data_IF_172658787567
#
_entry.id   IF_172658787567
#
_cell.length_a   1.000
_cell.length_b   1.000
_cell.length_c   1.000
_cell.angle_alpha   90.00
_cell.angle_beta   90.00
_cell.angle_gamma   90.00
#
_symmetry.space_group_name_H-M   'P 1'
#
loop_
_entity.id
_entity.type
_entity.pdbx_description
1 polymer ?
#
# COMPACT_ATOMS: atom_id res chain seq x y z
N UNK A 1 24.00 -4.56 4.28
CA UNK A 1 23.06 -4.01 3.48
C UNK A 1 22.72 -4.52 2.41
N UNK A 2 21.53 -4.96 2.49
CA UNK A 2 20.66 -5.07 1.17
C UNK A 2 20.88 -3.96 0.14
N UNK A 3 21.55 -4.11 -0.60
CA UNK A 3 21.55 -3.20 -2.25
C UNK A 3 20.40 -3.46 -2.88
N UNK A 4 19.24 -3.26 -2.62
CA UNK A 4 17.76 -3.37 -3.34
C UNK A 4 17.45 -1.96 -4.48
N UNK A 5 18.56 -1.05 -4.88
CA UNK A 5 18.25 -0.52 -6.42
C UNK A 5 18.63 -0.94 -7.20
N UNK A 6 19.25 -1.80 -7.63
CA UNK A 6 19.96 -2.84 -9.36
C UNK A 6 19.77 -4.43 -8.76
N UNK A 7 19.27 -4.93 -9.75
CA UNK A 7 19.92 -5.97 -10.05
C UNK A 7 21.00 -6.35 -11.23
N UNK A 8 21.87 -6.51 -11.15
CA UNK A 8 22.80 -6.75 -12.20
C UNK A 8 23.17 -8.49 -12.77
N UNK A 9 22.71 -8.78 -13.98
CA UNK A 9 22.99 -10.00 -14.28
C UNK A 9 23.91 -9.61 -15.46
N UNK A 10 24.93 -10.84 -15.49
CA UNK A 10 25.66 -10.96 -17.12
C UNK A 10 25.47 -12.26 -17.68
N UNK A 11 24.93 -12.18 -18.87
CA UNK A 11 24.88 -12.96 -19.45
C UNK A 11 26.17 -13.44 -20.45
N UNK A 12 26.65 -14.74 -20.05
CA UNK A 12 28.52 -14.53 -20.43
C UNK A 12 27.90 -15.90 -21.97
N UNK A 13 29.33 -15.99 -22.49
CA UNK A 13 28.89 -17.21 -23.80
C UNK A 13 27.85 -16.61 -25.31
N UNK A 14 27.95 -15.71 -25.19
CA UNK A 14 27.07 -14.76 -26.11
C UNK A 14 27.46 -14.91 -27.81
N UNK A 15 26.71 -14.99 -28.67
CA UNK A 15 27.46 -14.47 -30.15
C UNK A 15 27.59 -13.00 -30.66
N UNK A 16 26.63 -11.97 -29.76
CA UNK A 16 26.44 -10.48 -29.42
C UNK A 16 26.99 -9.57 -28.36
N UNK A 17 26.92 -8.45 -28.18
CA UNK A 17 27.26 -8.29 -26.92
C UNK A 17 29.00 -7.22 -26.49
N UNK A 18 29.27 -7.01 -25.77
CA UNK A 18 30.72 -6.60 -25.54
C UNK A 18 31.47 -8.06 -25.60
N UNK A 19 32.60 -7.90 -26.04
CA UNK A 19 33.35 -8.44 -25.70
C UNK A 19 34.39 -9.09 -23.82
N UNK A 20 34.38 -10.01 -23.92
CA UNK A 20 34.51 -10.54 -22.86
C UNK A 20 36.21 -10.83 -23.33
N UNK A 21 37.01 -10.51 -22.46
CA UNK A 21 38.68 -10.07 -22.86
C UNK A 21 39.00 -11.49 -22.25
N UNK A 22 38.68 -12.54 -21.11
CA UNK A 22 39.33 -13.35 -21.39
C UNK A 22 39.07 -14.53 -22.18
N UNK A 23 37.57 -14.48 -23.40
CA UNK A 23 37.37 -15.21 -24.25
C UNK A 23 37.89 -15.09 -25.37
N UNK A 24 38.83 -13.70 -25.70
CA UNK A 24 39.09 -13.26 -26.50
C UNK A 24 40.07 -14.72 -27.32
N UNK A 25 40.82 -15.06 -26.81
CA UNK A 25 41.86 -16.02 -27.06
C UNK A 25 41.38 -17.43 -28.38
N UNK A 26 39.83 -17.57 -27.76
CA UNK A 26 38.41 -18.71 -28.45
C UNK A 26 38.40 -18.39 -29.77
N UNK A 27 38.83 -17.13 -30.36
CA UNK A 27 38.20 -16.21 -31.59
C UNK A 27 39.01 -16.98 -32.50
N UNK A 28 40.33 -17.43 -32.12
CA UNK A 28 41.35 -17.98 -32.89
C UNK A 28 41.07 -19.91 -32.89
N UNK A 29 40.21 -20.13 -32.19
CA UNK A 29 39.48 -21.27 -32.27
C UNK A 29 37.69 -21.90 -32.90
N UNK A 30 37.59 -21.21 -33.62
CA UNK A 30 36.19 -20.83 -34.45
C UNK A 30 34.99 -20.44 -33.16
N UNK A 31 35.50 -20.01 -31.84
CA UNK A 31 34.65 -20.10 -31.19
C UNK A 31 33.93 -18.41 -30.94
N UNK A 32 32.75 -18.52 -31.76
CA UNK A 32 32.32 -17.18 -31.91
C UNK A 32 31.36 -16.91 -30.42
N UNK A 33 30.89 -17.45 -29.47
CA UNK A 33 30.47 -17.20 -27.90
C UNK A 33 31.90 -16.21 -27.27
N UNK A 34 32.29 -15.38 -27.51
CA UNK A 34 32.92 -14.55 -26.66
C UNK A 34 32.13 -12.93 -26.08
N UNK A 35 31.05 -13.05 -26.60
CA UNK A 35 30.80 -11.84 -26.04
C UNK A 35 30.02 -12.32 -24.65
N UNK A 36 29.62 -10.84 -24.14
CA UNK A 36 28.67 -10.95 -23.02
C UNK A 36 27.45 -9.80 -22.62
N UNK A 37 26.73 -9.55 -22.29
CA UNK A 37 25.43 -8.70 -21.86
C UNK A 37 25.61 -8.53 -20.67
N UNK A 38 25.49 -7.45 -19.55
CA UNK A 38 24.87 -6.57 -18.62
C UNK A 38 23.45 -6.32 -18.69
N UNK A 39 22.74 -6.85 -18.18
CA UNK A 39 21.52 -6.37 -17.83
C UNK A 39 20.88 -5.92 -16.47
N UNK A 40 20.82 -4.30 -16.26
CA UNK A 40 20.52 -4.29 -14.85
C UNK A 40 18.91 -3.81 -14.84
N UNK A 41 18.76 -4.45 -14.22
CA UNK A 41 16.79 -4.35 -13.48
C UNK A 41 17.05 -3.24 -12.52
N UNK A 42 16.72 -2.16 -12.69
CA UNK A 42 16.29 -1.46 -11.77
C UNK A 42 14.99 -1.31 -11.29
N UNK A 43 15.31 -1.94 -9.84
CA UNK A 43 13.70 -2.05 -9.03
C UNK A 43 13.15 -0.42 -9.18
N UNK A 44 12.03 -0.26 -9.50
CA UNK A 44 10.81 0.98 -9.24
C UNK A 44 10.80 1.57 -8.21
N UNK A 45 10.86 2.61 -7.88
CA UNK A 45 9.99 3.01 -6.64
C UNK A 45 8.89 2.49 -6.39
N UNK A 46 8.61 2.05 -4.92
CA UNK A 46 6.75 2.23 -4.52
C UNK A 46 6.65 2.92 -3.66
N UNK A 47 5.29 3.80 -3.91
CA UNK A 47 4.52 4.03 -2.97
C UNK A 47 3.54 3.14 -2.12
N UNK A 48 2.75 2.47 -0.56
CA UNK A 48 2.85 2.28 -0.28
C UNK A 48 1.84 2.92 0.78
N UNK A 49 0.04 2.93 0.65
CA UNK A 49 -0.48 3.55 1.36
C UNK A 49 -1.45 2.37 1.69
N UNK A 50 -1.56 2.69 3.23
CA UNK A 50 -1.89 1.34 3.81
C UNK A 50 -3.18 2.06 4.82
N UNK A 51 -4.38 1.14 4.73
CA UNK A 51 -5.62 2.09 5.03
C UNK A 51 -6.19 1.12 5.71
N UNK A 52 -6.28 1.45 7.31
CA UNK A 52 -6.58 0.43 8.68
C UNK A 52 -8.10 1.11 9.18
N UNK A 53 -9.12 -0.09 9.16
CA UNK A 53 -10.49 0.66 9.23
C UNK A 53 -10.31 0.07 11.03
N UNK A 54 -10.88 1.09 12.14
CA UNK A 54 -10.78 1.22 13.22
C UNK A 54 -12.21 1.43 13.64
N UNK A 55 -12.84 0.91 13.04
CA UNK A 55 -14.48 0.86 13.58
C UNK A 55 -14.83 -0.30 14.73
N UNK A 56 -16.05 -0.04 15.19
CA UNK A 56 -16.30 -0.73 16.59
C UNK A 56 -16.37 -2.67 16.15
N UNK A 57 -16.79 -2.85 15.05
CA UNK A 57 -16.32 -3.97 14.40
C UNK A 57 -14.95 -4.73 14.63
N UNK A 58 -14.22 -3.68 14.66
CA UNK A 58 -13.24 -4.45 14.24
C UNK A 58 -12.55 -4.27 15.86
N UNK A 59 -13.14 -4.14 16.39
CA UNK A 59 -12.39 -4.40 17.98
C UNK A 59 -12.01 -5.83 18.47
N UNK A 60 -11.21 -5.59 19.52
CA UNK A 60 -10.39 -7.08 19.97
C UNK A 60 -8.72 -7.41 18.95
N UNK A 61 -9.59 -8.63 18.92
CA UNK A 61 -8.26 -9.27 17.84
C UNK A 61 -8.25 -9.17 16.07
N UNK A 62 -9.16 -8.38 15.74
CA UNK A 62 -8.94 -8.07 14.60
C UNK A 62 -8.49 -6.53 14.27
N UNK A 63 -8.75 -5.42 14.80
CA UNK A 63 -8.04 -4.49 15.35
C UNK A 63 -6.58 -5.14 15.59
N UNK A 64 -5.99 -5.56 16.63
CA UNK A 64 -4.61 -6.09 17.05
C UNK A 64 -3.82 -6.72 15.84
N UNK A 65 -4.75 -7.65 15.14
CA UNK A 65 -3.82 -8.50 13.82
C UNK A 65 -3.89 -7.25 12.43
N UNK A 66 -4.45 -6.47 12.64
CA UNK A 66 -4.36 -5.03 11.33
C UNK A 66 -3.39 -4.50 12.02
N UNK A 67 -3.20 -3.78 13.27
CA UNK A 67 -2.09 -3.48 13.73
C UNK A 67 -0.96 -4.30 13.58
N UNK A 68 -0.69 -5.35 14.11
CA UNK A 68 0.57 -6.06 14.12
C UNK A 68 1.28 -6.35 12.85
N UNK A 69 0.32 -6.42 11.35
CA UNK A 69 0.24 -7.00 10.13
C UNK A 69 1.28 -5.17 9.64
N UNK A 70 0.24 -4.03 9.65
CA UNK A 70 0.83 -2.61 9.77
C UNK A 70 2.36 -2.52 9.73
N UNK A 71 2.55 -3.08 11.23
CA UNK A 71 3.61 -2.76 11.64
C UNK A 71 4.83 -3.34 11.26
N UNK A 72 4.67 -4.90 10.87
CA UNK A 72 5.58 -5.37 10.10
C UNK A 72 6.01 -5.17 8.57
N UNK A 73 4.99 -4.70 8.06
CA UNK A 73 4.99 -4.07 6.51
C UNK A 73 5.74 -2.80 6.68
N UNK A 74 5.53 -1.87 7.43
CA UNK A 74 6.24 -0.62 7.65
C UNK A 74 7.41 -0.93 7.84
N UNK A 75 7.69 -1.78 8.43
CA UNK A 75 9.36 -2.43 9.27
C UNK A 75 9.90 -2.41 8.08
N UNK A 76 9.33 -3.82 7.38
CA UNK A 76 10.02 -4.20 5.91
C UNK A 76 10.12 -3.04 4.81
N UNK A 77 9.07 -2.71 5.11
CA UNK A 77 9.41 -1.64 3.66
C UNK A 77 10.80 -0.28 4.03
N UNK A 78 10.66 -0.28 5.18
CA UNK A 78 12.07 0.56 5.62
C UNK A 78 13.10 -0.19 5.68
N UNK A 79 13.61 -1.36 5.04
CA UNK A 79 14.63 -2.19 4.86
C UNK A 79 14.81 -2.53 3.74
N UNK A 80 13.97 -2.16 2.94
CA UNK A 80 14.03 -2.48 1.21
C UNK A 80 14.40 -1.34 0.79
N UNK A 81 14.36 0.48 1.31
CA UNK A 81 14.20 1.91 1.12
C UNK A 81 14.15 2.31 0.18
N UNK A 82 13.35 1.54 -1.08
CA UNK A 82 13.33 2.44 -2.02
C UNK A 82 11.58 2.10 -2.13
N UNK A 83 10.84 2.07 -0.64
CA UNK A 83 9.38 2.37 -0.42
C UNK A 83 9.01 2.92 0.11
N UNK A 84 8.27 3.92 -0.46
CA UNK A 84 7.65 5.07 0.49
C UNK A 84 6.42 4.56 1.08
N UNK A 85 6.10 4.45 2.73
CA UNK A 85 5.11 4.06 3.22
C UNK A 85 3.85 4.95 3.75
N UNK A 86 2.59 5.04 3.71
CA UNK A 86 1.95 5.82 4.80
C UNK A 86 0.81 5.10 4.62
N UNK A 87 0.53 5.61 6.35
CA UNK A 87 -0.42 4.18 7.10
C UNK A 87 -1.49 6.10 7.56
N UNK A 88 -2.80 5.54 6.86
CA UNK A 88 -3.64 6.25 7.51
C UNK A 88 -5.04 5.20 8.11
N UNK A 89 -5.96 5.76 9.35
CA UNK A 89 -6.78 5.07 9.84
C UNK A 89 -7.81 6.16 9.88
N UNK A 90 -9.16 5.31 9.88
CA UNK A 90 -10.48 5.79 9.42
C UNK A 90 -11.81 5.32 10.04
N UNK A 91 -12.74 6.24 10.61
CA UNK A 91 -13.49 5.54 11.44
C UNK A 91 -14.65 7.06 11.17
N UNK A 92 -15.99 7.11 11.88
CA UNK A 92 -16.27 8.73 12.42
C UNK A 92 -16.35 8.77 13.81
N UNK A 93 -16.30 10.08 13.74
CA UNK A 93 -16.00 10.72 14.95
C UNK A 93 -17.34 10.31 15.79
N UNK A 94 -17.11 10.91 17.21
CA UNK A 94 -17.94 10.37 18.53
C UNK A 94 -19.01 11.70 19.04
N UNK A 95 -18.91 12.65 17.80
CA UNK A 95 -20.16 13.45 17.86
C UNK A 95 -21.37 13.32 17.43
N UNK A 96 -21.79 14.15 17.67
CA UNK A 96 -23.93 14.11 17.42
C UNK A 96 -24.14 13.78 15.74
N UNK A 97 -23.00 13.66 14.91
CA UNK A 97 -23.00 13.84 13.46
C UNK A 97 -22.34 12.92 13.29
N UNK A 98 -21.59 11.97 14.15
CA UNK A 98 -20.63 10.96 13.48
C UNK A 98 -19.99 11.21 12.28
N UNK A 99 -19.27 12.38 12.03
CA UNK A 99 -18.96 12.72 10.89
C UNK A 99 -17.27 11.66 10.34
N UNK A 100 -17.90 11.02 9.20
CA UNK A 100 -16.44 10.28 8.56
C UNK A 100 -15.10 10.98 8.34
N UNK A 101 -14.02 10.36 9.12
CA UNK A 101 -12.89 11.18 9.14
C UNK A 101 -11.59 9.62 9.15
N UNK A 102 -10.41 10.43 8.43
CA UNK A 102 -9.62 10.05 7.94
C UNK A 102 -8.08 10.26 9.23
N UNK A 103 -7.32 9.30 10.12
CA UNK A 103 -6.14 10.25 10.28
C UNK A 103 -4.93 10.05 9.65
N UNK A 104 -4.30 10.08 9.46
CA UNK A 104 -2.71 10.12 9.00
C UNK A 104 -1.89 10.00 9.97
N UNK A 105 -1.32 8.39 10.34
CA UNK A 105 -0.79 7.94 11.74
C UNK A 105 0.69 8.13 10.96
N UNK A 106 0.70 7.65 9.73
CA UNK A 106 2.28 7.60 9.86
C UNK A 106 2.72 7.96 7.65
N UNK A 107 3.74 9.00 7.73
CA UNK A 107 4.36 8.74 6.70
C UNK A 107 5.95 8.46 6.44
N UNK A 108 6.39 7.72 5.90
CA UNK A 108 8.04 7.23 6.04
C UNK A 108 8.88 8.91 5.45
N UNK A 109 8.08 9.50 4.86
CA UNK A 109 9.02 10.40 4.44
C UNK A 109 9.07 11.71 5.37
N UNK A 110 8.22 11.87 6.44
CA UNK A 110 7.93 12.99 7.54
C UNK A 110 8.47 12.48 8.62
N UNK A 111 7.41 11.33 9.27
CA UNK A 111 7.55 10.73 10.70
C UNK A 111 8.87 9.79 10.88
N UNK A 112 8.54 9.36 12.20
CA UNK A 112 9.95 8.69 12.83
C UNK A 112 9.28 6.90 13.49
N UNK A 113 10.19 6.14 12.77
CA UNK A 113 9.32 4.93 13.86
C UNK A 113 8.84 4.98 14.73
N UNK A 114 9.45 5.74 16.30
CA UNK A 114 9.35 5.91 17.29
C UNK A 114 7.54 6.22 17.89
N UNK A 115 7.54 7.60 16.57
CA UNK A 115 6.33 8.16 16.66
C UNK A 115 5.13 7.23 15.77
N UNK A 116 5.55 6.41 14.85
CA UNK A 116 4.21 5.51 14.50
C UNK A 116 3.92 4.28 15.46
N UNK A 117 4.91 3.93 16.07
CA UNK A 117 4.41 2.68 17.49
C UNK A 117 3.79 3.50 18.56
N UNK A 118 3.89 4.50 18.71
CA UNK A 118 3.14 5.48 19.61
C UNK A 118 1.97 5.77 19.27
N UNK A 119 1.42 6.26 17.94
CA UNK A 119 0.27 6.74 17.06
C UNK A 119 -0.24 5.05 17.44
N UNK A 120 0.18 3.96 16.92
CA UNK A 120 -0.05 3.02 16.63
C UNK A 120 -0.71 1.93 18.02
N UNK A 121 -0.61 2.37 18.86
CA UNK A 121 -0.91 1.93 20.71
C UNK A 121 -2.02 2.50 20.95
N UNK A 122 -2.33 4.14 19.88
CA UNK A 122 -3.43 4.61 21.10
C UNK A 122 -4.73 4.40 20.04
N UNK A 123 -4.60 3.67 18.97
CA UNK A 123 -5.81 3.38 18.01
C UNK A 123 -6.78 2.61 18.84
N UNK A 124 -7.90 2.59 19.15
CA UNK A 124 -8.95 2.40 19.62
C UNK A 124 -9.98 1.74 18.97
N UNK A 125 -10.18 0.78 18.55
CA UNK A 125 -11.79 0.52 17.49
C UNK A 125 -13.12 1.38 18.15
N UNK A 126 -13.68 2.37 17.11
CA UNK A 126 -14.66 2.85 17.66
C UNK A 126 -15.76 3.19 16.60
N UNK A 127 -16.71 2.92 17.13
CA UNK A 127 -17.89 4.06 15.82
C UNK A 127 -18.03 3.20 14.60
N UNK A 128 -18.62 3.69 13.76
CA UNK A 128 -18.93 2.99 11.98
C UNK A 128 -17.83 2.98 11.30
N UNK A 129 -17.79 2.19 10.10
CA UNK A 129 -17.20 2.15 8.86
C UNK A 129 -17.51 2.91 7.70
N UNK A 130 -17.59 4.00 7.39
CA UNK A 130 -17.98 4.41 6.28
C UNK A 130 -16.62 5.07 5.09
N UNK A 131 -16.45 3.32 4.81
CA UNK A 131 -15.74 2.71 3.92
C UNK A 131 -14.80 4.10 2.23
N UNK A 132 -16.21 3.88 1.65
CA UNK A 132 -16.59 4.34 -0.01
C UNK A 132 -15.74 5.66 0.73
N UNK A 133 -16.95 6.59 1.71
CA UNK A 133 -16.40 7.94 1.86
C UNK A 133 -15.56 8.45 1.84
N UNK A 134 -14.69 7.40 2.95
CA UNK A 134 -12.76 7.88 3.03
C UNK A 134 -12.20 7.41 2.12
N UNK A 135 -12.82 6.05 1.31
CA UNK A 135 -11.50 6.21 -0.04
C UNK A 135 -11.82 7.31 -0.98
N UNK A 136 -13.31 8.20 -1.07
CA UNK A 136 -12.92 9.18 -1.93
C UNK A 136 -12.26 10.14 -1.38
N UNK A 137 -12.41 10.52 -0.52
CA UNK A 137 -11.60 11.63 0.61
C UNK A 137 -9.71 11.62 0.54
N UNK A 138 -9.33 9.69 0.80
CA UNK A 138 -7.77 10.00 0.38
C UNK A 138 -6.95 9.73 -0.88
N UNK A 139 -8.06 9.55 -1.78
CA UNK A 139 -7.46 9.73 -3.40
C UNK A 139 -7.08 11.14 -3.38
N UNK A 140 -6.98 12.01 -3.05
CA UNK A 140 -6.17 13.24 -3.21
C UNK A 140 -5.06 13.22 -2.15
N UNK A 141 -4.51 12.13 -2.00
CA UNK A 141 -3.36 12.11 -1.33
C UNK A 141 -2.80 11.05 -1.21
N UNK A 142 -3.37 9.88 -2.59
CA UNK A 142 -2.26 9.30 -3.09
C UNK A 142 -1.68 9.69 -4.54
N UNK A 143 -0.70 8.58 -4.40
CA UNK A 143 0.40 9.14 -5.06
C UNK A 143 -0.11 8.40 -6.98
N UNK A 144 -0.14 8.36 -8.00
CA UNK A 144 -0.75 7.74 -9.25
C UNK A 144 0.84 6.48 -9.26
N UNK A 145 0.75 5.89 -10.17
CA UNK A 145 1.31 5.04 -10.89
C UNK A 145 2.38 5.66 -11.75
N UNK A 146 3.37 5.64 -11.75
CA UNK A 146 4.42 6.45 -13.16
C UNK A 146 5.03 5.20 -13.82
N UNK A 147 5.80 5.90 -14.97
CA UNK A 147 6.90 5.03 -15.16
C UNK A 147 8.06 4.51 -14.23
N UNK A 148 8.44 5.47 -13.55
CA UNK A 148 9.63 4.79 -12.38
C UNK A 148 8.81 4.55 -11.04
N UNK A 149 7.57 4.47 -10.91
CA UNK A 149 6.82 4.43 -9.76
C UNK A 149 5.65 3.59 -9.25
N UNK A 150 5.78 2.39 -8.98
CA UNK A 150 4.54 1.84 -8.93
C UNK A 150 3.96 1.65 -7.72
N UNK A 151 2.67 2.36 -7.43
CA UNK A 151 1.68 2.65 -6.41
C UNK A 151 0.82 1.75 -5.63
N UNK A 152 0.87 1.63 -4.50
CA UNK A 152 -0.21 0.32 -3.75
C UNK A 152 -0.93 0.65 -2.76
N UNK A 153 -2.04 0.45 -2.99
CA UNK A 153 -3.07 0.75 -1.89
C UNK A 153 -3.65 -0.47 -0.63
N UNK A 154 -3.09 -0.72 0.16
CA UNK A 154 -3.75 -1.95 0.65
C UNK A 154 -4.42 -1.55 2.06
N UNK A 155 -6.00 -2.15 1.93
CA UNK A 155 -7.11 -1.72 2.49
C UNK A 155 -7.22 -3.35 3.88
N UNK A 156 -7.06 -2.77 5.23
CA UNK A 156 -7.48 -3.71 6.23
C UNK A 156 -9.06 -3.41 6.48
N UNK A 157 -9.50 -4.33 6.51
CA UNK A 157 -11.50 -4.36 7.17
C UNK A 157 -11.98 -5.31 6.92
N UNK A 158 -13.16 -5.47 8.05
CA UNK A 158 -14.79 -6.46 8.17
C UNK A 158 -14.87 -6.73 6.69
N UNK A 159 -15.29 -5.78 5.86
CA UNK A 159 -15.70 -5.70 4.80
C UNK A 159 -17.31 -5.29 5.12
N UNK A 160 -17.87 -4.46 5.76
CA UNK A 160 -19.15 -4.40 6.34
C UNK A 160 -19.11 -2.06 6.33
N UNK A 161 -19.33 -2.04 5.22
CA UNK A 161 -19.34 -0.55 4.94
C UNK A 161 -20.55 0.14 5.55
N UNK A 162 -21.01 0.98 7.10
CA UNK A 162 -22.14 1.14 7.66
C UNK A 162 -21.93 2.45 8.08
N UNK A 163 -22.71 3.05 7.95
CA UNK A 163 -22.21 4.37 8.34
C UNK A 163 -24.19 5.44 8.41
N UNK A 164 -24.47 5.50 8.93
CA UNK A 164 -25.42 6.20 9.76
C UNK A 164 -25.88 7.69 9.80
N UNK A 165 -26.55 8.60 9.78
CA UNK A 165 -26.75 9.65 10.22
C UNK A 165 -28.15 10.24 10.65
N UNK A 166 -28.94 10.27 11.71
CA UNK A 166 -30.03 10.54 12.21
C UNK A 166 -30.23 12.24 13.25
N UNK A 167 -29.99 12.97 12.27
CA UNK A 167 -30.06 14.20 13.15
C UNK A 167 -30.72 15.35 12.38
N UNK A 168 -31.95 15.78 13.35
CA UNK A 168 -32.97 17.00 12.45
C UNK A 168 -33.82 16.24 11.36
N UNK A 169 -33.45 17.15 10.47
CA UNK A 169 -34.06 16.56 9.36
C UNK A 169 -33.49 16.01 7.98
N UNK A 170 -32.41 15.57 8.73
CA UNK A 170 -31.18 14.78 7.96
C UNK A 170 -30.67 13.48 8.39
N UNK A 171 -31.53 12.28 7.36
CA UNK A 171 -31.24 11.23 7.32
C UNK A 171 -30.79 10.78 6.26
N UNK A 172 -29.01 10.83 7.14
CA UNK A 172 -28.22 9.79 5.80
C UNK A 172 -27.94 8.15 6.03
N UNK A 173 -28.50 7.46 5.19
CA UNK A 173 -28.05 5.73 5.36
C UNK A 173 -27.16 5.25 4.37
N UNK A 174 -25.92 5.13 4.81
CA UNK A 174 -25.43 4.32 4.39
C UNK A 174 -24.63 2.82 4.61
N UNK A 175 -25.69 2.16 3.81
CA UNK A 175 -25.50 0.66 4.49
C UNK A 175 -25.50 -0.23 3.16
N UNK A 176 -25.37 -1.28 3.24
CA UNK A 176 -25.80 -2.65 2.61
C UNK A 176 -24.87 -2.35 0.95
N UNK A 177 -26.15 -2.15 -0.22
CA UNK A 177 -25.73 -2.66 -1.13
C UNK A 177 -25.06 -1.29 -1.89
N UNK A 178 -25.66 0.02 -1.22
CA UNK A 178 -25.58 1.53 -2.03
C UNK A 178 -24.09 1.36 -1.41
N UNK A 179 -23.92 1.49 -0.26
CA UNK A 179 -22.21 1.71 0.30
C UNK A 179 -21.33 0.59 -0.14
N UNK A 180 -21.67 -0.64 -0.62
CA UNK A 180 -20.64 -1.35 -1.37
C UNK A 180 -20.23 -0.59 -2.50
N UNK A 181 -21.39 -0.58 -2.72
CA UNK A 181 -21.25 0.31 -4.70
C UNK A 181 -20.36 1.69 -4.48
N UNK A 182 -20.88 2.08 -3.61
CA UNK A 182 -20.23 3.03 -3.71
C UNK A 182 -18.43 3.08 -3.38
N UNK A 183 -17.97 2.08 -2.83
CA UNK A 183 -17.13 1.23 -2.29
C UNK A 183 -16.41 0.51 -3.33
N UNK A 184 -16.81 -0.05 -4.33
CA UNK A 184 -15.97 -0.18 -5.71
C UNK A 184 -16.13 0.54 -6.53
N UNK A 185 -17.28 1.67 -6.73
CA UNK A 185 -16.69 2.55 -7.45
C UNK A 185 -15.77 3.20 -7.24
N UNK A 186 -15.54 3.95 -5.86
CA UNK A 186 -13.87 4.47 -5.41
C UNK A 186 -12.80 3.22 -5.67
N UNK A 187 -12.79 2.24 -5.44
CA UNK A 187 -11.63 1.24 -5.81
C UNK A 187 -11.33 1.25 -7.51
N UNK A 188 -12.64 1.06 -8.23
CA UNK A 188 -12.49 0.90 -9.55
C UNK A 188 -11.55 2.45 -10.24
N UNK A 189 -11.98 4.10 -9.05
CA UNK A 189 -11.20 5.16 -9.78
C UNK A 189 -10.01 4.93 -9.42
N UNK A 190 -9.59 4.36 -8.14
CA UNK A 190 -8.10 4.42 -7.72
C UNK A 190 -7.05 3.15 -8.86
N UNK A 191 -7.75 2.27 -9.25
CA UNK A 191 -7.39 1.36 -10.59
C UNK A 191 -7.04 2.11 -11.56
N UNK A 192 -8.44 3.14 -11.99
CA UNK A 192 -7.84 3.85 -13.19
C UNK A 192 -6.87 4.60 -13.13
N UNK A 193 -6.31 5.18 -11.74
CA UNK A 193 -4.95 5.87 -11.57
C UNK A 193 -4.11 5.12 -12.07
N UNK A 194 -4.32 3.64 -12.05
CA UNK A 194 -2.81 2.71 -12.24
C UNK A 194 -2.53 2.45 -10.84
N UNK A 195 -3.70 3.16 -9.42
CA UNK A 195 -3.31 2.26 -8.11
C UNK A 195 -3.25 0.76 -8.00
N UNK A 196 -2.76 -0.12 -7.80
CA UNK A 196 -3.09 -1.53 -7.51
C UNK A 196 -3.77 -1.24 -6.21
N UNK A 197 -4.75 -1.93 -5.83
CA UNK A 197 -5.75 -1.88 -4.98
C UNK A 197 -5.56 -3.60 -4.42
N UNK A 198 -5.30 -3.57 -3.03
CA UNK A 198 -5.50 -4.81 -2.27
C UNK A 198 -6.33 -4.50 -0.89
N UNK A 199 -7.59 -5.40 -1.04
CA UNK A 199 -8.14 -5.79 0.46
C UNK A 199 -8.02 -6.70 1.02
N UNK A 200 -7.61 -6.85 2.76
CA UNK A 200 -7.28 -7.87 3.27
C UNK A 200 -8.71 -7.87 4.06
N UNK A 201 -9.50 -8.81 4.48
CA UNK A 201 -11.18 -9.17 5.06
C UNK A 201 -10.31 -9.36 6.13
N UNK A 202 -10.67 -9.07 7.64
CA UNK A 202 -10.38 -9.74 8.77
C UNK A 202 -11.59 -10.18 9.26
N UNK A 203 -11.51 -11.41 9.27
CA UNK A 203 -13.33 -12.36 10.19
C UNK A 203 -12.38 -12.81 11.55
N UNK A 204 -13.52 -12.73 12.07
CA UNK A 204 -13.28 -13.42 13.55
C UNK A 204 -13.16 -15.33 13.05
N UNK A 205 -11.91 -15.94 13.73
CA UNK A 205 -12.01 -17.24 14.02
C UNK A 205 -13.23 -17.54 14.91
#
# INVERSE_FOLDING_TARGET
QIRNESRETVFSRLKKGKIDGRMIASLGYDNENVFYTNEVDQFKKGNLHISIDYSGSMSGDKLRRAITSTVAIVKACQMARNINVQVSARSTDSGQRQLPYIVMVYDSRKNSLKDFYKYMSMLQAHNTTPEGLCFEAIQKYLIPTSNDTDSYFLNFSDGQPCYSISHGTDDINYSGFAAAEHTNKQVKKMQASGINVLSYFITDM
#
